data_IF_009514748398
#
_entry.id   IF_009514748398
#
_cell.length_a   1.000
_cell.length_b   1.000
_cell.length_c   1.000
_cell.angle_alpha   90.00
_cell.angle_beta   90.00
_cell.angle_gamma   90.00
#
_symmetry.space_group_name_H-M   'P 1'
#
loop_
_entity.id
_entity.type
_entity.pdbx_description
1 polymer ?
#
# COMPACT_ATOMS: atom_id res chain seq x y z
N UNK A 1 34.46 -6.68 29.33
CA UNK A 1 33.28 -7.17 29.96
C UNK A 1 32.56 -7.54 29.05
N UNK A 2 32.16 -9.05 29.01
CA UNK A 2 31.57 -9.92 28.12
C UNK A 2 30.24 -9.78 28.15
N UNK A 3 29.30 -9.49 26.95
CA UNK A 3 28.19 -9.49 26.70
C UNK A 3 27.67 -10.87 26.79
N UNK A 4 27.14 -11.90 27.77
CA UNK A 4 26.64 -12.72 27.93
C UNK A 4 25.24 -12.48 27.10
N UNK A 5 25.01 -13.14 25.96
CA UNK A 5 23.42 -13.17 25.30
C UNK A 5 22.50 -13.27 26.69
N UNK A 6 21.58 -12.60 26.71
CA UNK A 6 20.35 -12.60 27.78
C UNK A 6 19.36 -13.75 27.44
N UNK A 7 19.93 -14.35 26.47
CA UNK A 7 19.08 -15.49 25.98
C UNK A 7 19.39 -16.79 25.45
N UNK A 8 19.52 -17.79 25.85
CA UNK A 8 19.50 -19.48 25.14
C UNK A 8 19.92 -19.03 23.96
N UNK A 9 21.07 -20.08 22.87
CA UNK A 9 21.17 -20.13 21.87
C UNK A 9 20.20 -20.80 21.14
N UNK A 10 19.93 -22.08 22.05
CA UNK A 10 18.33 -23.00 21.51
C UNK A 10 17.16 -21.90 21.44
N UNK A 11 17.23 -21.23 22.34
CA UNK A 11 15.82 -19.73 22.15
C UNK A 11 15.86 -18.84 21.33
N UNK A 12 17.01 -18.35 20.69
CA UNK A 12 17.00 -17.64 19.48
C UNK A 12 16.66 -18.04 18.24
N UNK A 13 17.16 -19.92 18.13
CA UNK A 13 17.00 -21.02 17.04
C UNK A 13 15.39 -20.91 16.44
N UNK A 14 14.69 -21.38 17.74
CA UNK A 14 13.39 -21.63 17.81
C UNK A 14 12.76 -20.23 17.52
N UNK A 15 13.38 -18.71 18.28
CA UNK A 15 12.44 -17.60 17.75
C UNK A 15 12.51 -17.24 16.21
N UNK A 16 13.53 -17.54 15.18
CA UNK A 16 14.09 -17.08 14.14
C UNK A 16 13.24 -18.72 13.32
N UNK A 17 12.74 -19.43 13.72
CA UNK A 17 12.40 -20.85 13.33
C UNK A 17 10.31 -20.51 12.71
N UNK A 18 10.36 -20.30 13.89
CA UNK A 18 8.57 -19.53 14.11
C UNK A 18 8.48 -18.41 13.58
N UNK A 19 9.30 -17.61 13.78
CA UNK A 19 9.08 -15.89 12.76
C UNK A 19 9.25 -16.18 11.42
N UNK A 20 10.27 -17.22 10.91
CA UNK A 20 10.55 -17.91 9.19
C UNK A 20 8.95 -18.16 8.76
N UNK A 21 8.47 -19.39 9.80
CA UNK A 21 7.23 -19.99 9.36
C UNK A 21 6.05 -18.90 9.39
N UNK A 22 5.34 -17.96 10.30
CA UNK A 22 4.76 -16.92 10.06
C UNK A 22 4.72 -16.09 9.22
N UNK A 23 6.10 -15.50 8.93
CA UNK A 23 6.70 -14.83 8.21
C UNK A 23 5.98 -15.66 6.45
N UNK A 24 6.35 -16.63 6.40
CA UNK A 24 5.63 -17.75 5.02
C UNK A 24 4.01 -17.77 5.04
N UNK A 25 3.70 -18.24 6.15
CA UNK A 25 2.29 -18.06 6.13
C UNK A 25 2.14 -17.18 5.98
N UNK A 26 1.99 -15.79 6.15
CA UNK A 26 1.56 -14.23 6.29
C UNK A 26 1.98 -13.83 4.73
N UNK A 27 2.86 -14.12 4.25
CA UNK A 27 3.18 -13.71 2.73
C UNK A 27 2.18 -14.90 1.68
N UNK A 28 2.40 -15.84 1.82
CA UNK A 28 1.86 -16.68 0.90
C UNK A 28 -0.18 -16.55 0.86
N UNK A 29 -0.77 -16.15 2.27
CA UNK A 29 -1.67 -15.60 2.11
C UNK A 29 -2.07 -14.24 1.78
N UNK A 30 -1.45 -13.23 1.50
CA UNK A 30 -1.27 -11.90 0.59
C UNK A 30 -1.64 -12.47 -0.91
N UNK A 31 -0.64 -12.96 -0.65
CA UNK A 31 -0.18 -13.69 -2.26
C UNK A 31 -1.99 -14.13 -2.88
N UNK A 32 -2.29 -15.07 -2.06
CA UNK A 32 -3.47 -16.04 -2.66
C UNK A 32 -4.75 -14.69 -2.29
N UNK A 33 -4.78 -13.62 -1.53
CA UNK A 33 -6.38 -13.12 -1.51
C UNK A 33 -6.08 -11.63 -1.37
N UNK A 34 -5.06 -11.20 -2.11
CA UNK A 34 -4.96 -9.79 -2.56
C UNK A 34 -5.28 -9.67 -4.01
N UNK A 35 -5.94 -8.57 -4.42
CA UNK A 35 -6.40 -8.60 -5.62
C UNK A 35 -5.09 -8.35 -6.39
N UNK A 36 -5.10 -8.78 -7.78
CA UNK A 36 -3.80 -8.09 -8.60
C UNK A 36 -3.24 -6.88 -8.70
N UNK A 37 -4.64 -5.64 -8.46
CA UNK A 37 -3.96 -4.39 -8.38
C UNK A 37 -3.58 -3.73 -7.30
N UNK A 38 -3.15 -4.63 -5.91
CA UNK A 38 -2.44 -4.35 -5.16
C UNK A 38 -1.05 -4.92 -5.26
N UNK A 39 -0.73 -5.63 -5.97
CA UNK A 39 0.73 -5.74 -6.87
C UNK A 39 1.17 -4.74 -7.73
N UNK A 40 0.43 -4.79 -8.47
CA UNK A 40 0.56 -3.75 -8.80
C UNK A 40 1.37 -2.14 -8.73
N UNK A 41 0.68 -2.04 -7.37
CA UNK A 41 1.36 -0.74 -6.39
C UNK A 41 2.35 -1.25 -5.22
N UNK A 42 2.22 -2.45 -5.12
CA UNK A 42 3.49 -2.31 -4.39
C UNK A 42 5.14 -2.91 -4.66
N UNK A 43 5.74 -2.14 -4.46
CA UNK A 43 7.48 -2.67 -3.94
C UNK A 43 7.96 -3.55 -3.06
N UNK A 44 8.88 -4.22 -3.27
CA UNK A 44 9.04 -5.73 -2.64
C UNK A 44 9.22 -5.48 -0.87
N UNK A 45 9.85 -4.21 -1.28
CA UNK A 45 10.09 -3.51 0.79
C UNK A 45 8.70 -2.97 1.32
N UNK A 46 7.96 -2.65 0.93
CA UNK A 46 6.46 -2.28 1.04
C UNK A 46 5.77 -3.88 1.24
N UNK A 47 5.77 -4.85 -0.08
CA UNK A 47 5.57 -6.24 0.21
C UNK A 47 6.01 -6.66 2.24
N UNK A 48 7.01 -6.39 2.33
CA UNK A 48 7.61 -7.02 2.99
C UNK A 48 7.58 -7.05 4.31
N UNK A 49 6.92 -5.43 4.41
CA UNK A 49 6.74 -4.44 5.74
C UNK A 49 5.26 -4.55 5.96
N UNK A 50 4.47 -5.17 5.02
CA UNK A 50 3.33 -5.15 5.15
C UNK A 50 2.88 -6.80 5.57
N UNK A 51 3.58 -7.64 5.13
CA UNK A 51 3.75 -9.24 5.71
C UNK A 51 3.56 -9.34 7.14
N UNK A 52 5.39 -8.33 7.61
CA UNK A 52 5.57 -8.43 8.68
C UNK A 52 4.46 -8.08 10.08
N UNK A 53 4.35 -6.22 9.35
CA UNK A 53 2.81 -6.40 10.01
C UNK A 53 1.82 -7.03 10.38
N UNK A 54 1.29 -7.99 9.19
CA UNK A 54 0.51 -8.65 9.26
C UNK A 54 0.69 -9.77 10.62
N UNK A 55 2.00 -10.51 10.47
CA UNK A 55 2.81 -11.70 11.41
C UNK A 55 1.70 -10.71 13.27
N UNK A 56 1.81 -9.58 13.21
CA UNK A 56 1.31 -9.27 14.88
C UNK A 56 0.54 -8.78 15.00
N UNK A 57 -0.80 -8.50 13.30
CA UNK A 57 -2.08 -8.12 13.55
C UNK A 57 -3.13 -7.98 14.66
N UNK A 58 -3.41 -9.46 14.81
CA UNK A 58 -3.99 -9.77 15.85
C UNK A 58 -3.55 -9.13 17.21
N UNK A 59 -2.79 -8.60 17.82
CA UNK A 59 -1.70 -8.84 18.68
C UNK A 59 -2.25 -6.89 18.76
N UNK A 60 -2.60 -6.56 17.74
CA UNK A 60 -2.63 -4.58 17.72
C UNK A 60 -3.88 -4.20 17.47
N UNK A 61 -4.98 -5.30 18.13
CA UNK A 61 -6.76 -4.76 18.06
C UNK A 61 -7.19 -5.20 16.20
N UNK A 62 -6.20 -6.15 15.70
CA UNK A 62 -6.40 -5.87 14.04
C UNK A 62 -6.40 -4.49 13.35
N UNK A 63 -5.47 -3.60 13.69
CA UNK A 63 -5.36 -2.54 13.20
C UNK A 63 -3.68 -1.86 13.49
N UNK A 64 -3.32 -2.05 12.29
CA UNK A 64 -1.86 -1.82 12.45
C UNK A 64 -1.46 -0.68 11.47
N UNK A 65 -0.51 0.20 11.62
CA UNK A 65 -0.08 1.53 10.73
C UNK A 65 1.52 1.32 10.53
N UNK A 66 1.86 1.51 9.03
CA UNK A 66 3.06 1.47 8.51
C UNK A 66 3.19 2.95 7.94
N UNK A 67 4.03 4.11 8.44
CA UNK A 67 4.11 5.42 8.08
C UNK A 67 6.01 5.31 7.66
N UNK A 68 6.08 5.55 6.25
CA UNK A 68 6.88 6.47 5.63
C UNK A 68 6.96 7.39 5.17
N UNK A 69 8.22 7.95 4.92
CA UNK A 69 8.76 9.36 4.63
C UNK A 69 7.82 10.03 3.68
N UNK A 70 6.92 9.35 2.77
CA UNK A 70 6.14 9.56 1.07
C UNK A 70 4.63 8.87 1.48
N UNK A 71 5.01 7.94 2.30
CA UNK A 71 3.79 7.25 2.10
C UNK A 71 3.55 6.69 3.40
N UNK A 72 1.91 5.66 3.71
CA UNK A 72 1.30 5.09 4.39
C UNK A 72 0.89 3.89 4.41
N UNK A 73 0.51 2.67 4.83
CA UNK A 73 -0.14 1.79 4.75
C UNK A 73 -0.74 1.58 6.15
N UNK A 74 -2.52 1.08 6.39
CA UNK A 74 -2.98 1.12 7.54
C UNK A 74 -3.28 -0.24 6.53
N UNK A 75 -3.37 -1.61 7.67
CA UNK A 75 -3.98 -2.51 7.69
C UNK A 75 -5.49 -2.67 8.92
N UNK A 76 -6.50 -3.14 8.27
CA UNK A 76 -7.37 -2.85 8.86
C UNK A 76 -8.53 -4.26 8.75
N UNK A 77 -9.58 -4.69 10.17
CA UNK A 77 -10.53 -5.30 9.52
C UNK A 77 -11.16 -4.47 8.55
N UNK A 78 -12.08 -4.76 7.52
CA UNK A 78 -13.40 -4.70 6.74
C UNK A 78 -14.61 -4.10 7.57
N UNK A 79 -14.64 -2.51 7.29
CA UNK A 79 -15.80 -2.30 8.01
C UNK A 79 -16.48 -1.24 7.21
N UNK A 80 -17.44 -0.57 7.73
CA UNK A 80 -18.27 0.46 6.77
C UNK A 80 -17.71 1.74 6.67
N UNK A 81 -17.08 1.68 8.08
CA UNK A 81 -16.28 3.16 8.60
C UNK A 81 -14.72 2.91 8.57
N UNK A 82 -14.41 1.83 7.96
CA UNK A 82 -13.05 1.80 7.87
C UNK A 82 -12.21 2.98 7.31
N UNK A 83 -12.50 3.47 6.06
CA UNK A 83 -11.95 4.59 5.92
C UNK A 83 -11.82 5.85 6.61
N UNK A 84 -12.97 5.98 7.56
CA UNK A 84 -12.91 7.22 8.33
C UNK A 84 -11.63 6.91 9.71
N UNK A 85 -12.10 5.48 9.73
CA UNK A 85 -11.01 5.18 11.01
C UNK A 85 -9.41 5.13 10.30
N UNK A 86 -9.29 5.01 8.86
CA UNK A 86 -7.84 5.19 8.41
C UNK A 86 -7.53 6.44 8.28
N UNK A 87 -8.35 7.53 7.88
CA UNK A 87 -7.88 9.39 7.36
C UNK A 87 -7.50 9.99 8.83
N UNK A 88 -8.51 9.53 9.77
CA UNK A 88 -8.54 10.10 11.01
C UNK A 88 -7.14 9.76 11.68
N UNK A 89 -6.30 9.17 11.11
CA UNK A 89 -4.74 9.13 11.91
C UNK A 89 -3.63 10.22 10.54
N UNK A 90 -4.22 10.55 9.27
CA UNK A 90 -3.75 11.14 8.54
C UNK A 90 -4.17 12.33 8.44
N UNK A 91 -4.92 12.95 9.47
CA UNK A 91 -5.60 14.31 9.56
C UNK A 91 -4.87 15.86 9.23
N UNK A 92 -3.67 15.15 9.83
CA UNK A 92 -2.20 16.55 9.86
C UNK A 92 -1.55 16.53 8.66
N UNK A 93 -1.95 15.51 7.66
CA UNK A 93 -1.17 15.18 6.04
C UNK A 93 -1.59 15.48 5.27
N UNK A 94 -0.94 16.16 4.18
CA UNK A 94 -1.69 16.60 3.16
C UNK A 94 -1.54 15.47 2.36
N UNK A 95 -2.65 14.64 1.44
CA UNK A 95 -3.06 13.51 1.21
C UNK A 95 -2.97 13.64 -0.47
N UNK A 96 -1.99 13.09 -1.08
CA UNK A 96 -1.92 13.48 -2.70
C UNK A 96 -3.05 12.36 -3.13
N UNK A 97 -2.52 10.89 -2.81
CA UNK A 97 -3.65 9.92 -2.99
C UNK A 97 -4.02 8.91 -1.86
N UNK A 98 -5.55 7.94 -2.30
CA UNK A 98 -5.17 7.12 -0.90
C UNK A 98 -6.22 6.35 -2.27
N UNK A 99 -5.84 5.10 -1.73
CA UNK A 99 -5.93 3.55 -2.31
C UNK A 99 -6.19 2.19 -1.64
N UNK A 100 -7.75 1.61 -1.27
CA UNK A 100 -7.67 0.37 -0.28
C UNK A 100 -7.51 -0.45 -1.22
N UNK A 101 -7.35 -1.60 -0.82
CA UNK A 101 -7.65 -2.91 -1.45
C UNK A 101 -8.20 -3.86 -0.30
N UNK A 102 -9.01 -4.58 -0.34
CA UNK A 102 -9.70 -5.81 0.36
C UNK A 102 -9.30 -6.85 0.01
N UNK A 103 -9.35 -8.07 1.18
CA UNK A 103 -8.69 -9.63 0.62
C UNK A 103 -9.98 -10.09 -0.12
N UNK A 104 -9.97 -11.11 -0.41
CA UNK A 104 -11.08 -12.00 -0.82
C UNK A 104 -11.55 -12.80 0.28
N UNK A 105 -10.66 -13.11 1.49
CA UNK A 105 -10.78 -13.95 2.60
C UNK A 105 -10.44 -13.06 3.92
N UNK A 106 -10.49 -13.72 5.16
CA UNK A 106 -10.39 -13.39 6.36
C UNK A 106 -8.94 -13.56 6.63
N UNK A 107 -8.00 -12.76 7.42
CA UNK A 107 -6.64 -13.07 7.39
C UNK A 107 -6.46 -14.86 8.24
N UNK A 108 -5.48 -14.93 8.55
CA UNK A 108 -4.96 -16.49 9.02
C UNK A 108 -4.83 -16.26 10.69
N UNK A 109 -5.63 -15.75 11.42
CA UNK A 109 -5.86 -15.34 12.75
C UNK A 109 -7.66 -16.33 12.96
N UNK A 110 -7.31 -17.37 14.21
CA UNK A 110 -8.75 -18.10 14.89
C UNK A 110 -9.35 -16.89 14.99
N UNK A 111 -10.65 -17.51 14.62
CA UNK A 111 -12.01 -16.40 15.27
C UNK A 111 -12.30 -15.24 13.93
N UNK A 112 -11.64 -14.62 13.59
CA UNK A 112 -11.41 -13.69 12.20
C UNK A 112 -12.37 -14.22 10.86
N UNK A 113 -13.41 -13.33 10.92
CA UNK A 113 -14.08 -13.61 9.71
C UNK A 113 -14.45 -12.13 9.07
N UNK A 114 -13.72 -11.12 9.09
CA UNK A 114 -13.88 -10.15 8.40
C UNK A 114 -12.35 -9.86 7.45
N UNK A 115 -13.10 -9.33 6.24
CA UNK A 115 -11.64 -9.45 5.33
C UNK A 115 -10.32 -8.11 6.30
N UNK A 116 -9.34 -8.83 5.48
CA UNK A 116 -8.47 -7.85 5.63
C UNK A 116 -8.94 -6.58 4.24
N UNK A 117 -8.60 -5.18 4.79
CA UNK A 117 -8.04 -4.34 4.23
C UNK A 117 -6.89 -3.42 4.49
N UNK A 118 -6.14 -3.31 3.44
CA UNK A 118 -4.96 -2.87 3.24
C UNK A 118 -5.08 -1.19 2.64
N UNK A 119 -5.17 -0.58 3.14
CA UNK A 119 -5.17 1.20 2.76
C UNK A 119 -3.45 1.68 2.29
N UNK A 120 -3.58 2.19 1.47
CA UNK A 120 -2.01 2.76 0.72
C UNK A 120 -2.61 4.53 0.66
N UNK A 121 -1.53 5.67 1.37
CA UNK A 121 -1.55 6.71 1.58
C UNK A 121 -0.55 7.23 0.83
N UNK A 122 -0.64 8.08 -0.18
CA UNK A 122 0.51 9.11 -0.42
C UNK A 122 0.25 10.26 0.01
N UNK A 123 1.52 10.70 0.95
CA UNK A 123 1.57 12.17 1.50
C UNK A 123 1.64 12.78 0.06
N UNK A 124 1.43 14.38 0.33
CA UNK A 124 2.13 15.40 -0.62
C UNK A 124 3.40 16.34 0.05
N UNK A 125 4.73 15.80 -0.82
CA UNK A 125 5.51 16.94 -0.04
C UNK A 125 5.79 17.88 -0.39
N UNK A 126 6.37 18.55 0.07
CA UNK A 126 6.16 20.31 0.30
C UNK A 126 7.23 20.72 -1.11
N UNK A 127 8.41 19.88 -1.83
CA UNK A 127 9.10 19.82 -2.31
C UNK A 127 8.67 18.87 -3.70
N UNK A 128 7.93 18.84 -4.74
CA UNK A 128 7.79 17.45 -5.48
C UNK A 128 9.10 17.56 -6.43
N UNK A 129 9.95 16.69 -6.30
CA UNK A 129 10.95 15.70 -7.52
C UNK A 129 10.05 15.66 -8.18
N UNK A 130 9.96 16.15 -9.59
CA UNK A 130 9.16 15.01 -10.27
C UNK A 130 9.81 14.14 -10.59
N UNK A 131 9.23 13.02 -9.78
CA UNK A 131 9.80 11.55 -10.78
C UNK A 131 9.38 11.40 -12.16
N UNK A 132 10.68 11.35 -12.68
CA UNK A 132 10.82 11.13 -14.12
C UNK A 132 9.85 9.55 -14.61
N UNK A 133 9.18 9.44 -14.06
CA UNK A 133 8.05 8.11 -14.53
C UNK A 133 7.15 8.62 -15.28
N UNK A 134 7.35 9.14 -16.51
CA UNK A 134 6.08 9.39 -17.41
C UNK A 134 5.54 8.12 -17.86
N UNK A 135 4.04 8.14 -17.00
CA UNK A 135 3.36 7.00 -17.54
C UNK A 135 2.98 7.40 -18.97
N UNK A 136 2.66 6.58 -19.26
CA UNK A 136 2.32 6.31 -21.44
C UNK A 136 1.39 6.57 -21.40
N UNK A 137 0.28 7.61 -21.11
CA UNK A 137 -1.00 7.62 -21.32
C UNK A 137 -1.16 6.92 -23.08
N UNK A 138 -2.36 5.93 -22.73
CA UNK A 138 -2.67 5.44 -24.14
C UNK A 138 -2.98 6.61 -25.41
N UNK A 139 -2.21 6.97 -25.99
CA UNK A 139 -2.41 7.78 -27.35
C UNK A 139 -3.70 8.39 -27.44
N UNK A 140 -4.63 7.49 -27.35
CA UNK A 140 -6.17 6.95 -27.12
C UNK A 140 -6.89 8.29 -26.71
N UNK A 141 -6.30 8.31 -25.48
CA UNK A 141 -6.77 9.15 -23.97
C UNK A 141 -6.30 10.26 -25.09
N UNK A 142 -4.95 10.47 -24.83
CA UNK A 142 -4.64 12.01 -25.27
C UNK A 142 -5.20 12.55 -26.84
N UNK A 143 -5.81 11.84 -27.45
CA UNK A 143 -6.37 12.33 -28.49
C UNK A 143 -8.00 12.87 -28.56
N UNK A 144 -8.52 11.79 -27.82
CA UNK A 144 -10.10 12.02 -27.40
C UNK A 144 -9.79 13.34 -25.88
N UNK A 145 -9.05 14.20 -25.34
CA UNK A 145 -8.70 14.33 -24.62
C UNK A 145 -8.55 16.22 -25.44
N UNK A 146 -7.72 15.67 -26.59
CA UNK A 146 -7.60 17.07 -27.17
C UNK A 146 -8.63 17.51 -28.29
N UNK A 147 -9.59 16.22 -28.83
CA UNK A 147 -11.16 16.54 -29.47
C UNK A 147 -12.17 17.06 -28.57
N UNK A 148 -11.63 17.23 -27.24
CA UNK A 148 -12.89 17.29 -26.45
C UNK A 148 -12.68 19.19 -25.93
N UNK A 149 -10.94 19.35 -26.02
CA UNK A 149 -10.80 20.78 -25.80
C UNK A 149 -9.49 20.91 -26.65
N UNK A 150 -10.02 21.60 -28.21
CA UNK A 150 -9.21 22.05 -29.12
C UNK A 150 -8.33 23.26 -28.76
N UNK A 151 -8.62 23.88 -27.43
CA UNK A 151 -7.47 25.01 -27.08
C UNK A 151 -6.49 24.35 -26.23
N UNK A 152 -6.45 23.16 -25.70
CA UNK A 152 -5.07 22.08 -24.90
C UNK A 152 -4.24 21.78 -26.08
N UNK A 153 -2.86 22.49 -26.12
CA UNK A 153 -1.70 22.17 -26.56
C UNK A 153 -1.28 20.38 -26.37
N UNK A 154 -0.23 19.93 -26.58
CA UNK A 154 0.31 18.67 -26.65
C UNK A 154 1.12 18.75 -25.01
N UNK A 155 2.34 20.32 -25.19
CA UNK A 155 2.91 20.24 -24.00
C UNK A 155 1.79 21.15 -22.74
N UNK A 156 0.37 21.70 -22.67
CA UNK A 156 0.03 21.47 -21.54
C UNK A 156 -0.48 20.70 -20.71
N UNK A 157 -0.84 19.60 -21.65
CA UNK A 157 -1.62 17.89 -21.77
C UNK A 157 -0.04 17.35 -21.14
N UNK A 158 0.96 17.48 -21.33
CA UNK A 158 2.19 16.90 -20.81
C UNK A 158 2.48 17.10 -19.42
N UNK A 159 2.33 18.57 -19.38
CA UNK A 159 2.69 19.36 -18.24
C UNK A 159 1.62 18.91 -17.31
N UNK A 160 0.38 18.87 -17.43
CA UNK A 160 -0.73 18.34 -16.63
C UNK A 160 -0.47 16.60 -16.71
N UNK A 161 -0.74 15.80 -17.28
CA UNK A 161 0.50 14.36 -17.40
C UNK A 161 1.09 13.90 -15.97
N UNK A 162 2.42 15.09 -16.11
CA UNK A 162 3.55 14.67 -14.98
C UNK A 162 3.17 15.54 -14.02
N UNK A 163 2.05 16.52 -13.57
CA UNK A 163 1.77 16.74 -12.40
C UNK A 163 0.42 15.63 -11.72
N UNK A 164 0.14 15.30 -12.37
CA UNK A 164 -0.84 13.85 -12.55
C UNK A 164 -0.19 12.49 -11.28
N UNK A 165 -1.05 12.22 -10.47
CA UNK A 165 -0.13 10.62 -9.50
C UNK A 165 -0.34 9.74 -10.64
N UNK A 166 0.95 9.31 -10.49
CA UNK A 166 0.60 7.77 -11.39
C UNK A 166 0.04 6.86 -11.26
N UNK A 167 0.02 6.75 -10.14
CA UNK A 167 -1.27 5.47 -9.68
C UNK A 167 -2.54 6.18 -10.08
N UNK A 168 -3.04 7.18 -10.05
CA UNK A 168 -4.46 7.57 -10.67
C UNK A 168 -3.96 7.32 -11.79
N UNK A 169 -3.03 7.92 -12.58
CA UNK A 169 -2.84 7.19 -14.45
C UNK A 169 -3.21 5.62 -14.65
N UNK A 170 -2.64 5.01 -13.79
CA UNK A 170 -2.94 3.89 -13.59
C UNK A 170 -4.39 3.37 -13.57
N UNK A 171 -5.39 3.99 -12.55
CA UNK A 171 -6.08 3.68 -12.04
C UNK A 171 -7.36 4.04 -13.21
N UNK A 172 -7.35 4.35 -14.25
CA UNK A 172 -8.13 4.78 -15.13
C UNK A 172 -8.32 3.82 -15.98
N UNK A 173 -9.71 3.85 -16.28
CA UNK A 173 -9.95 2.71 -17.38
C UNK A 173 -9.20 2.48 -18.85
N UNK A 174 -8.45 1.52 -19.35
CA UNK A 174 -8.17 1.42 -20.02
C UNK A 174 -8.90 0.79 -20.97
N UNK A 175 -10.21 1.84 -21.96
CA UNK A 175 -10.86 1.08 -22.58
C UNK A 175 -10.36 -0.09 -23.33
#
# INVERSE_FOLDING_TARGET
MDSQSKFPKETLEYGIEKERKKFEECYQWVEQHMPASFFEEMDEESLMLIVHNLMSFNLNDFFSHIHLKNLGFTLCLDSPDADLKVLKHYKMFGIKNYRSFTSNAPPPFPGVKKLLRISMIVFKETQEKQSEDVIPLGKEILKKIQERNPQVTEPDLHKLITELNSYFLRSLPQE
#
